data_IF_064692769148
#
_entry.id   IF_064692769148
#
_cell.length_a   1.000
_cell.length_b   1.000
_cell.length_c   1.000
_cell.angle_alpha   90.00
_cell.angle_beta   90.00
_cell.angle_gamma   90.00
#
_symmetry.space_group_name_H-M   'P 1'
#
loop_
_entity.id
_entity.type
_entity.pdbx_description
1 polymer ?
#
# COMPACT_ATOMS: atom_id res chain seq x y z
N UNK A 1 4.80 -4.29 -2.24
CA UNK A 1 4.71 -5.71 -2.05
C UNK A 1 4.34 -6.73 -3.24
N UNK A 2 5.03 -7.75 -3.44
CA UNK A 2 4.60 -8.67 -4.90
C UNK A 2 3.63 -9.38 -5.46
N UNK A 3 2.91 -9.02 -6.01
CA UNK A 3 1.06 -9.43 -6.11
C UNK A 3 1.34 -10.68 -6.47
N UNK A 4 1.78 -11.52 -5.30
CA UNK A 4 1.79 -13.16 -5.50
C UNK A 4 -0.15 -14.00 -5.48
N UNK A 5 -0.31 -14.65 -6.26
CA UNK A 5 -1.61 -15.17 -6.31
C UNK A 5 -2.18 -15.96 -5.56
N UNK A 6 -3.33 -15.98 -4.95
CA UNK A 6 -3.39 -16.36 -3.61
C UNK A 6 -3.89 -18.08 -4.02
N UNK A 7 -4.31 -18.18 -5.58
CA UNK A 7 -4.05 -20.02 -5.75
C UNK A 7 -2.89 -20.74 -5.69
N UNK A 8 -1.13 -19.91 -5.53
CA UNK A 8 -0.30 -20.47 -5.02
C UNK A 8 0.12 -20.68 -3.65
N UNK A 9 -0.73 -20.61 -2.89
CA UNK A 9 -0.85 -20.61 -1.52
C UNK A 9 -1.17 -22.08 -0.97
N UNK A 10 -1.66 -22.54 -1.78
CA UNK A 10 -2.32 -24.33 -1.49
C UNK A 10 -3.73 -24.11 -0.77
N UNK A 11 -4.14 -23.13 -0.33
CA UNK A 11 -5.76 -23.22 0.04
C UNK A 11 -6.67 -24.23 -0.58
N UNK A 12 -7.94 -24.33 -0.28
CA UNK A 12 -8.37 -24.88 -0.71
C UNK A 12 -9.56 -24.69 -1.85
N UNK A 13 -9.98 -25.68 -2.37
CA UNK A 13 -10.73 -25.09 -4.09
C UNK A 13 -11.84 -24.10 -3.60
N UNK A 14 -12.55 -24.22 -2.59
CA UNK A 14 -13.79 -23.56 -2.22
C UNK A 14 -13.46 -22.02 -1.56
N UNK A 15 -12.59 -22.42 -0.50
CA UNK A 15 -11.60 -21.31 -0.10
C UNK A 15 -11.51 -20.29 -0.97
N UNK A 16 -10.34 -20.56 -1.90
CA UNK A 16 -9.77 -20.02 -3.49
C UNK A 16 -11.02 -19.70 -4.00
N UNK A 17 -12.41 -19.73 -4.20
CA UNK A 17 -13.67 -19.59 -5.38
C UNK A 17 -14.41 -18.31 -3.88
N UNK A 18 -14.06 -18.74 -2.72
CA UNK A 18 -15.04 -17.36 -2.07
C UNK A 18 -13.92 -16.17 -1.87
N UNK A 19 -12.63 -16.57 -1.83
CA UNK A 19 -11.98 -15.02 -1.71
C UNK A 19 -12.11 -14.49 -3.31
N UNK A 20 -11.79 -15.17 -4.00
CA UNK A 20 -12.41 -14.67 -5.86
C UNK A 20 -13.46 -13.74 -5.58
N UNK A 21 -14.53 -14.69 -5.38
CA UNK A 21 -16.17 -14.01 -5.23
C UNK A 21 -15.85 -12.60 -4.48
N UNK A 22 -15.26 -12.29 -3.63
CA UNK A 22 -15.25 -11.24 -2.69
C UNK A 22 -13.96 -10.07 -3.14
N UNK A 23 -13.64 -10.77 -4.17
CA UNK A 23 -12.43 -9.46 -5.13
C UNK A 23 -10.89 -9.52 -4.44
N UNK A 24 -10.83 -10.49 -3.51
CA UNK A 24 -9.46 -10.81 -3.28
C UNK A 24 -8.80 -12.10 -4.02
N UNK A 25 -7.72 -11.31 -4.75
CA UNK A 25 -6.91 -11.97 -5.88
C UNK A 25 -5.40 -12.18 -5.40
N UNK A 26 -5.36 -11.57 -4.71
CA UNK A 26 -3.76 -12.23 -4.42
C UNK A 26 -3.82 -11.14 -2.96
N UNK A 27 -2.10 -11.58 -2.35
CA UNK A 27 -1.71 -11.71 -0.89
C UNK A 27 -2.15 -10.00 -0.51
N UNK A 28 -1.56 -8.69 -1.12
CA UNK A 28 -1.98 -7.68 -0.99
C UNK A 28 -3.57 -7.23 -0.77
N UNK A 29 -4.36 -7.71 -0.96
CA UNK A 29 -5.50 -7.46 -1.02
C UNK A 29 -6.29 -8.39 0.25
N UNK A 30 -5.56 -9.60 0.78
CA UNK A 30 -5.95 -10.26 1.97
C UNK A 30 -5.15 -9.45 2.98
N UNK A 31 -3.86 -9.21 2.98
CA UNK A 31 -2.83 -8.04 3.74
C UNK A 31 -3.38 -6.87 4.03
N UNK A 32 -4.49 -6.29 2.98
CA UNK A 32 -5.29 -5.21 3.36
C UNK A 32 -6.33 -5.28 4.49
N UNK A 33 -6.71 -6.23 4.47
CA UNK A 33 -8.01 -6.70 5.66
C UNK A 33 -7.40 -7.30 6.53
N UNK A 34 -7.92 -6.41 7.88
CA UNK A 34 -7.87 -7.38 9.14
C UNK A 34 -8.23 -8.88 9.23
N UNK A 35 -8.14 -9.48 10.16
CA UNK A 35 -8.74 -11.17 10.48
C UNK A 35 -10.01 -11.24 10.72
N UNK A 36 -10.74 -10.16 11.30
CA UNK A 36 -12.31 -9.34 11.65
C UNK A 36 -13.09 -9.09 10.38
N UNK A 37 -12.24 -8.39 9.43
CA UNK A 37 -13.08 -8.43 8.14
C UNK A 37 -13.15 -9.34 6.90
N UNK A 38 -11.91 -10.28 7.33
CA UNK A 38 -12.09 -11.49 6.54
C UNK A 38 -13.01 -12.62 7.25
N UNK A 39 -13.36 -12.59 8.13
CA UNK A 39 -14.28 -13.69 8.84
C UNK A 39 -15.28 -12.97 8.72
N UNK A 40 -15.81 -11.65 8.74
CA UNK A 40 -17.29 -11.23 8.82
C UNK A 40 -17.60 -11.01 6.83
N UNK A 41 -16.80 -11.00 6.26
CA UNK A 41 -16.83 -11.16 5.13
C UNK A 41 -16.95 -12.23 4.13
N UNK A 42 -15.97 -13.20 4.56
CA UNK A 42 -16.30 -14.65 3.97
C UNK A 42 -17.07 -15.54 4.71
N UNK A 43 -17.24 -15.21 5.81
CA UNK A 43 -18.30 -15.97 7.08
C UNK A 43 -18.06 -17.04 7.53
N UNK A 44 -16.37 -17.16 7.71
CA UNK A 44 -15.30 -18.34 8.09
C UNK A 44 -15.18 -17.89 9.66
N UNK A 45 -14.50 -19.08 10.42
CA UNK A 45 -14.23 -18.69 11.50
C UNK A 45 -13.03 -17.94 11.86
N UNK A 46 -12.88 -16.86 12.63
CA UNK A 46 -11.47 -16.21 13.31
C UNK A 46 -10.53 -17.41 12.64
N UNK A 47 -10.22 -18.33 13.27
CA UNK A 47 -9.05 -18.66 13.04
C UNK A 47 -8.70 -19.28 11.66
N UNK A 48 -9.60 -19.89 10.92
CA UNK A 48 -9.25 -19.58 9.35
C UNK A 48 -9.10 -18.24 8.75
N UNK A 49 -9.57 -17.37 9.02
CA UNK A 49 -9.12 -15.65 8.81
C UNK A 49 -7.50 -15.68 9.07
N UNK A 50 -6.86 -16.24 10.39
CA UNK A 50 -6.34 -15.65 10.92
C UNK A 50 -5.01 -16.43 10.41
N UNK A 51 -5.61 -18.03 9.57
CA UNK A 51 -4.63 -18.83 9.31
C UNK A 51 -4.32 -18.06 7.23
N UNK A 52 -5.36 -17.37 6.69
CA UNK A 52 -5.16 -17.01 5.54
C UNK A 52 -4.04 -15.69 6.03
N UNK A 53 -4.26 -14.82 6.55
CA UNK A 53 -3.22 -14.04 6.71
C UNK A 53 -1.74 -14.34 7.10
N UNK A 54 -1.78 -15.47 8.04
CA UNK A 54 -0.54 -15.72 8.32
C UNK A 54 0.14 -16.45 6.87
N UNK A 55 -0.50 -17.22 6.12
CA UNK A 55 -0.22 -18.12 5.03
C UNK A 55 0.21 -16.97 3.82
N UNK A 56 -0.29 -15.90 4.10
CA UNK A 56 -0.36 -14.53 2.55
C UNK A 56 1.08 -13.79 3.44
N UNK A 57 0.94 -13.67 4.34
CA UNK A 57 1.99 -12.89 5.36
C UNK A 57 3.80 -13.60 5.05
N UNK A 58 3.66 -15.12 5.19
CA UNK A 58 4.63 -15.78 4.82
C UNK A 58 5.32 -15.89 3.46
N UNK A 59 4.17 -15.81 3.06
CA UNK A 59 4.45 -16.30 1.72
C UNK A 59 5.01 -14.50 0.60
N UNK A 60 4.88 -12.89 1.81
CA UNK A 60 4.83 -11.90 1.06
C UNK A 60 6.41 -11.24 1.81
N UNK A 61 6.55 -12.41 3.01
CA UNK A 61 7.83 -11.98 3.89
C UNK A 61 9.36 -11.15 2.86
N UNK A 62 9.29 -10.15 3.54
CA UNK A 62 10.57 -9.72 2.69
C UNK A 62 12.01 -10.38 2.97
N UNK A 63 12.24 -10.26 2.31
CA UNK A 63 13.85 -11.08 2.80
C UNK A 63 14.21 -9.62 3.82
N UNK A 64 15.59 -10.08 4.53
CA UNK A 64 16.59 -9.11 5.81
C UNK A 64 16.92 -8.31 5.18
N UNK A 65 16.15 -6.48 4.87
CA UNK A 65 16.67 -5.74 4.51
C UNK A 65 17.33 -4.89 5.89
N UNK A 66 18.58 -4.35 5.28
CA UNK A 66 19.62 -3.73 6.33
C UNK A 66 18.93 -2.26 6.10
N UNK A 67 19.12 -0.87 7.15
CA UNK A 67 18.72 0.20 6.33
C UNK A 67 19.24 0.74 5.55
N UNK A 68 20.49 0.46 5.63
CA UNK A 68 21.39 0.73 4.00
C UNK A 68 20.68 0.22 2.78
N UNK A 69 20.48 -1.09 2.57
CA UNK A 69 19.65 -1.50 1.40
C UNK A 69 17.90 -0.45 1.15
N UNK A 70 17.20 -0.60 2.24
CA UNK A 70 16.24 0.71 2.13
C UNK A 70 16.70 1.56 1.75
N UNK A 71 17.86 2.39 2.39
CA UNK A 71 18.37 3.99 1.73
C UNK A 71 18.53 3.97 0.30
N UNK A 72 18.94 2.55 0.08
CA UNK A 72 19.41 2.71 -1.46
C UNK A 72 18.40 2.24 -2.09
N UNK A 73 17.58 1.72 -2.11
CA UNK A 73 15.78 1.58 -2.86
C UNK A 73 14.79 2.88 -2.94
N UNK A 74 15.23 3.19 -1.85
CA UNK A 74 14.54 4.86 -2.15
C UNK A 74 15.22 5.85 -2.41
N UNK A 75 16.61 6.21 -2.88
CA UNK A 75 17.53 6.77 -3.76
C UNK A 75 16.40 6.77 -5.26
N UNK A 76 15.48 6.06 -5.38
CA UNK A 76 14.44 5.65 -6.79
C UNK A 76 13.41 6.13 -6.23
N UNK A 77 13.24 6.42 -5.11
CA UNK A 77 11.74 7.00 -5.14
C UNK A 77 11.94 8.34 -5.66
N UNK A 78 10.41 8.02 -6.63
CA UNK A 78 9.46 8.97 -7.68
C UNK A 78 9.64 10.15 -6.84
N UNK A 79 9.73 11.83 -7.09
CA UNK A 79 9.27 12.66 -7.24
C UNK A 79 8.14 13.15 -8.01
N UNK A 80 6.75 14.08 -6.75
CA UNK A 80 5.78 14.48 -7.77
C UNK A 80 6.83 15.95 -7.64
N UNK A 81 7.02 16.65 -9.16
CA UNK A 81 7.27 18.42 -9.20
C UNK A 81 6.45 19.08 -8.93
N UNK A 82 6.72 19.73 -7.90
CA UNK A 82 5.49 21.17 -7.87
C UNK A 82 5.60 22.26 -9.29
N UNK A 83 6.50 21.95 -10.08
CA UNK A 83 6.68 22.96 -10.71
C UNK A 83 6.80 24.30 -10.69
N UNK A 84 7.26 24.68 -8.99
CA UNK A 84 7.75 25.38 -8.23
C UNK A 84 9.32 25.54 -8.09
N UNK A 85 10.08 25.22 -8.62
CA UNK A 85 11.45 25.55 -8.23
C UNK A 85 12.01 25.44 -7.22
N UNK A 86 11.94 26.88 -7.03
CA UNK A 86 12.31 26.94 -5.16
C UNK A 86 11.85 26.05 -4.19
N UNK A 87 10.24 25.49 -4.64
CA UNK A 87 9.72 25.03 -3.43
C UNK A 87 10.47 23.12 -3.61
N UNK A 88 10.29 22.58 -5.09
CA UNK A 88 11.33 21.39 -5.24
C UNK A 88 12.52 21.66 -4.51
N UNK A 89 13.35 22.24 -4.56
CA UNK A 89 14.70 22.43 -3.61
C UNK A 89 14.16 22.77 -2.33
N UNK A 90 13.66 22.85 -1.65
CA UNK A 90 13.49 22.77 -0.07
C UNK A 90 13.02 21.31 0.17
N UNK A 91 12.03 20.53 -0.96
CA UNK A 91 11.60 19.59 -0.58
C UNK A 91 12.73 18.51 -0.96
N UNK A 92 13.72 18.64 -1.51
CA UNK A 92 14.49 18.03 -2.61
C UNK A 92 13.81 17.07 -3.21
N UNK A 93 13.59 17.54 -4.45
CA UNK A 93 12.97 16.45 -5.71
C UNK A 93 11.30 17.04 -5.91
N UNK A 94 10.73 17.71 -5.02
CA UNK A 94 9.50 17.66 -5.23
C UNK A 94 8.72 17.24 -3.64
N UNK A 95 7.53 16.34 -4.04
CA UNK A 95 6.56 15.61 -3.29
C UNK A 95 6.74 13.83 -3.57
N UNK A 96 7.01 13.34 -2.35
CA UNK A 96 7.37 12.11 -2.09
C UNK A 96 5.78 11.43 -2.29
N UNK A 97 6.56 9.86 -3.52
CA UNK A 97 5.49 9.27 -3.82
C UNK A 97 5.46 8.10 -2.32
N UNK A 98 4.29 7.51 -2.98
CA UNK A 98 3.81 6.29 -1.55
C UNK A 98 3.77 7.28 0.28
N UNK A 99 3.98 8.52 0.12
CA UNK A 99 3.81 9.20 1.84
C UNK A 99 1.90 10.14 1.41
N UNK A 100 1.98 10.62 2.08
CA UNK A 100 0.72 11.74 2.62
C UNK A 100 1.71 12.74 3.02
N UNK A 101 1.49 14.22 2.20
CA UNK A 101 2.14 15.44 2.36
C UNK A 101 0.73 16.48 2.95
N UNK A 102 0.99 17.17 3.83
CA UNK A 102 0.09 17.82 4.32
C UNK A 102 0.48 19.21 3.88
N UNK A 103 -0.88 19.94 3.14
CA UNK A 103 -0.25 21.86 3.31
C UNK A 103 -1.48 22.15 4.22
N UNK A 104 -0.61 23.19 5.63
CA UNK A 104 -1.48 23.65 5.96
C UNK A 104 -0.51 25.36 6.06
N UNK A 105 -1.85 26.27 6.18
CA UNK A 105 -1.17 27.46 6.57
C UNK A 105 -2.77 28.57 6.53
N UNK A 106 -2.47 30.07 6.65
CA UNK A 106 -3.69 30.58 7.12
C UNK A 106 -4.66 31.05 5.86
N UNK A 107 -5.89 31.53 5.86
CA UNK A 107 -6.49 31.55 4.90
C UNK A 107 -6.31 32.56 3.62
N UNK A 108 -6.09 32.60 2.44
CA UNK A 108 -5.90 33.29 1.68
C UNK A 108 -4.46 33.09 1.39
N UNK A 109 -3.65 31.93 1.29
CA UNK A 109 -2.39 31.50 0.99
C UNK A 109 -1.84 30.86 0.23
N UNK A 110 -3.33 30.47 -0.35
CA UNK A 110 -3.18 30.06 -1.99
C UNK A 110 -3.09 28.50 -1.93
N UNK A 111 -3.49 27.79 -0.58
CA UNK A 111 -3.97 26.30 -0.86
C UNK A 111 -4.20 25.47 -1.38
N UNK A 112 -5.49 25.69 -2.07
CA UNK A 112 -6.58 25.20 -3.08
C UNK A 112 -6.12 25.49 -4.02
N UNK A 113 -5.13 27.11 -4.70
CA UNK A 113 -4.78 26.93 -6.01
C UNK A 113 -3.55 26.41 -6.21
N UNK A 114 -2.86 25.99 -4.82
CA UNK A 114 -1.63 24.99 -5.20
C UNK A 114 -1.97 23.36 -5.59
N UNK A 115 -3.06 23.16 -4.44
CA UNK A 115 -3.40 21.86 -5.17
C UNK A 115 -4.41 21.64 -6.86
N UNK A 116 -4.80 22.84 -7.09
CA UNK A 116 -5.25 22.76 -8.61
C UNK A 116 -4.27 23.13 -9.69
N UNK A 117 -3.09 23.17 -9.43
CA UNK A 117 -1.60 23.44 -9.77
C UNK A 117 -1.37 22.17 -10.03
N UNK A 118 -1.29 21.24 -9.07
CA UNK A 118 -1.38 19.87 -8.97
C UNK A 118 -1.51 18.65 -9.44
N UNK A 119 -3.05 19.17 -9.80
CA UNK A 119 -3.81 18.28 -10.29
C UNK A 119 -4.25 18.27 -12.16
N UNK A 120 -2.99 18.74 -12.82
CA UNK A 120 -3.15 18.61 -14.27
C UNK A 120 -2.19 18.25 -14.63
#
# INVERSE_FOLDING_TARGET
LMSKKLRCLGFDKGLVESLTRHGLLCCKDVLNKSAVELMMMLKISIQTSTYIIEKASEACKPLHLTALDLLEKNKFNSFLMTSLKPLDDVLKGGLLFSSITEIAGPPGCGKTQFCFMLSV
#
